data_IF_457840296399
#
_entry.id   IF_457840296399
#
_cell.length_a   1.000
_cell.length_b   1.000
_cell.length_c   1.000
_cell.angle_alpha   90.00
_cell.angle_beta   90.00
_cell.angle_gamma   90.00
#
_symmetry.space_group_name_H-M   'P 1'
#
loop_
_entity.id
_entity.type
_entity.pdbx_description
1 polymer ?
#
# COMPACT_ATOMS: atom_id res chain seq x y z
N UNK A 1 -8.11 12.16 8.56
CA UNK A 1 -6.95 12.25 9.24
C UNK A 1 -5.58 12.23 8.53
N UNK A 2 -5.33 11.90 7.58
CA UNK A 2 -3.75 12.18 7.02
C UNK A 2 -3.87 13.63 6.29
N UNK A 3 -4.85 14.35 5.70
CA UNK A 3 -4.68 15.72 5.65
C UNK A 3 -4.54 16.47 6.64
N UNK A 4 -4.57 16.42 7.90
CA UNK A 4 -4.21 16.95 8.92
C UNK A 4 -2.52 16.63 9.16
N UNK A 5 -2.51 15.48 9.09
CA UNK A 5 -0.88 15.16 9.01
C UNK A 5 -0.13 15.49 8.63
N UNK A 6 -0.79 15.62 6.87
CA UNK A 6 0.18 16.57 6.10
C UNK A 6 0.28 17.45 6.38
N UNK A 7 -0.62 18.41 7.12
CA UNK A 7 -0.33 19.90 7.23
C UNK A 7 0.49 20.38 8.72
N UNK A 8 0.95 19.04 8.98
CA UNK A 8 1.98 19.31 10.32
C UNK A 8 3.12 18.41 10.09
N UNK A 9 3.45 17.79 8.89
CA UNK A 9 4.67 17.31 8.31
C UNK A 9 4.57 16.11 8.61
N UNK A 10 3.52 14.97 9.40
CA UNK A 10 3.87 14.29 10.11
C UNK A 10 3.74 12.68 9.19
N UNK A 11 4.20 12.02 9.56
CA UNK A 11 4.33 10.66 8.74
C UNK A 11 3.28 9.72 9.22
N UNK A 12 2.41 9.30 8.02
CA UNK A 12 0.88 8.90 8.05
C UNK A 12 0.93 7.23 7.73
N UNK A 13 1.36 6.47 9.09
CA UNK A 13 1.28 5.22 9.18
C UNK A 13 -0.12 4.73 9.38
N UNK A 14 -1.24 3.59 8.35
CA UNK A 14 -2.05 2.95 8.18
C UNK A 14 -2.22 1.39 8.58
N UNK A 15 -2.92 0.76 9.45
CA UNK A 15 -3.28 -0.56 9.46
C UNK A 15 -3.84 -1.03 8.59
N UNK A 16 -4.25 -1.81 7.80
CA UNK A 16 -5.61 -1.72 6.55
C UNK A 16 -6.28 -3.30 7.52
N UNK A 17 -7.45 -3.34 7.27
CA UNK A 17 -8.06 -4.58 8.32
C UNK A 17 -7.48 -6.07 7.49
N UNK A 18 -7.02 -5.95 6.23
CA UNK A 18 -6.84 -7.10 5.46
C UNK A 18 -6.14 -6.94 4.26
N UNK A 19 -5.94 -8.10 3.60
CA UNK A 19 -5.59 -7.96 1.66
C UNK A 19 -7.15 -7.88 0.72
N UNK A 20 -8.11 -7.12 1.57
CA UNK A 20 -9.16 -7.03 0.73
C UNK A 20 -9.11 -5.54 -0.49
N UNK A 21 -9.39 -6.14 -1.50
CA UNK A 21 -8.85 -5.02 -2.44
C UNK A 21 -9.60 -3.26 -2.26
N UNK A 22 -11.27 -3.04 -1.45
CA UNK A 22 -11.97 -2.31 -1.32
C UNK A 22 -11.18 -1.66 0.15
N UNK A 23 -10.91 -2.79 1.29
CA UNK A 23 -10.43 -1.30 2.23
C UNK A 23 -9.25 -0.92 1.93
N UNK A 24 -8.08 -2.17 1.10
CA UNK A 24 -6.54 -1.24 0.61
C UNK A 24 -6.89 0.16 0.01
N UNK A 25 -7.88 -0.03 -1.14
CA UNK A 25 -7.93 1.38 -1.98
C UNK A 25 -8.70 2.33 -1.04
N UNK A 26 -9.35 2.24 -0.43
CA UNK A 26 -10.08 3.34 0.13
C UNK A 26 -9.01 3.81 1.87
N UNK A 27 -7.97 3.16 1.97
CA UNK A 27 -7.34 3.57 2.90
C UNK A 27 -5.87 4.11 1.63
N UNK A 28 -5.45 3.60 0.31
CA UNK A 28 -4.47 4.17 -0.08
C UNK A 28 -5.18 6.17 -0.84
N UNK A 29 -6.39 6.06 -1.08
CA UNK A 29 -6.95 6.99 -1.49
C UNK A 29 -6.88 8.20 -0.23
N UNK A 30 -6.53 8.20 0.94
CA UNK A 30 -7.16 9.02 1.64
C UNK A 30 -5.22 9.77 1.83
N UNK A 31 -4.57 8.81 0.94
CA UNK A 31 -2.74 9.27 1.17
C UNK A 31 -1.64 9.42 2.08
N UNK A 32 -1.79 8.07 2.77
CA UNK A 32 -0.80 7.56 3.54
C UNK A 32 0.41 7.19 3.15
N UNK A 33 1.71 7.33 3.88
CA UNK A 33 2.73 7.16 3.43
C UNK A 33 3.53 5.74 3.80
N UNK A 34 2.74 4.73 4.91
CA UNK A 34 2.73 3.58 5.19
C UNK A 34 1.72 2.99 5.11
N UNK A 35 1.43 1.61 4.20
CA UNK A 35 0.28 0.60 5.04
C UNK A 35 0.75 -0.26 5.62
N UNK A 36 0.30 -1.07 6.76
CA UNK A 36 0.97 -2.50 7.19
C UNK A 36 -0.83 -3.43 7.31
N UNK A 37 -0.83 -4.26 7.12
CA UNK A 37 -1.34 -5.48 6.59
C UNK A 37 -1.22 -6.24 8.06
N UNK A 38 -2.44 -6.99 8.68
CA UNK A 38 -2.05 -7.70 9.45
C UNK A 38 -2.66 -9.15 8.91
N UNK A 39 -1.96 -10.20 9.34
CA UNK A 39 -2.35 -11.41 9.64
C UNK A 39 -1.99 -11.55 7.74
N UNK A 40 -0.50 -11.67 7.47
CA UNK A 40 -0.10 -12.05 6.45
C UNK A 40 0.52 -13.06 5.99
N UNK A 41 0.18 -14.75 6.13
CA UNK A 41 0.21 -15.81 6.63
C UNK A 41 1.23 -16.39 5.08
N UNK A 42 0.87 -16.33 4.19
CA UNK A 42 0.98 -16.91 3.10
C UNK A 42 1.53 -16.05 1.87
N UNK A 43 2.75 -16.20 1.24
CA UNK A 43 2.58 -15.81 -0.24
C UNK A 43 1.62 -14.79 -0.96
N UNK A 44 0.76 -15.93 -0.98
CA UNK A 44 -1.44 -15.26 -1.95
C UNK A 44 -1.31 -14.26 -1.31
N UNK A 45 -1.23 -13.57 0.19
CA UNK A 45 -1.73 -12.80 0.66
C UNK A 45 -0.75 -11.60 0.44
N UNK A 46 0.28 -11.71 0.59
CA UNK A 46 1.39 -10.73 0.26
C UNK A 46 1.02 -10.34 -1.32
N UNK A 47 0.99 -11.25 -2.52
CA UNK A 47 0.89 -10.89 -3.85
C UNK A 47 -0.48 -10.60 -4.04
N UNK A 48 -1.69 -10.22 -3.06
CA UNK A 48 -2.63 -9.75 -3.19
C UNK A 48 -2.58 -8.44 -2.61
N UNK A 49 -1.52 -8.15 -1.56
CA UNK A 49 -1.29 -6.91 -1.12
C UNK A 49 -0.99 -5.98 -1.66
N UNK A 50 0.21 -6.39 -2.23
CA UNK A 50 0.71 -5.39 -3.42
C UNK A 50 0.36 -5.37 -4.58
N UNK A 51 -0.30 -6.25 -5.37
CA UNK A 51 -1.53 -5.88 -6.37
C UNK A 51 -2.60 -5.39 -6.11
N UNK A 52 -3.08 -5.12 -5.02
CA UNK A 52 -4.27 -4.23 -4.29
C UNK A 52 -3.62 -2.73 -4.35
N UNK A 53 -2.25 -2.32 -3.93
CA UNK A 53 -1.54 -1.20 -3.40
C UNK A 53 -0.82 -0.66 -4.69
N UNK A 54 -0.01 -1.13 -5.59
CA UNK A 54 0.60 -0.84 -6.62
C UNK A 54 -0.24 -0.53 -7.87
N UNK A 55 0.05 0.77 -8.51
CA UNK A 55 -0.44 0.84 -10.09
C UNK A 55 0.17 -0.34 -10.79
N UNK A 56 -0.13 0.03 -12.44
CA UNK A 56 0.34 -0.85 -13.25
C UNK A 56 1.67 -0.54 -13.46
N UNK A 57 2.75 -1.14 -13.86
CA UNK A 57 2.68 -2.76 -14.31
C UNK A 57 2.86 -3.94 -13.07
N UNK A 58 3.22 -3.18 -11.78
CA UNK A 58 3.20 -3.53 -10.52
C UNK A 58 2.51 -4.30 -9.64
N UNK A 59 1.32 -3.71 -10.13
CA UNK A 59 0.07 -4.06 -9.41
C UNK A 59 -1.09 -3.81 -10.05
N UNK A 60 -2.65 -3.06 -9.70
CA UNK A 60 -3.82 -3.42 -10.19
C UNK A 60 -5.01 -1.80 -9.72
N UNK A 61 -4.29 -0.95 -9.01
CA UNK A 61 -4.35 0.08 -8.42
C UNK A 61 -4.98 0.95 -9.13
N UNK A 62 -6.52 1.74 -9.28
CA UNK A 62 -7.13 2.18 -9.94
C UNK A 62 -6.32 3.53 -10.19
N UNK A 63 -6.21 4.12 -10.85
CA UNK A 63 -5.98 5.35 -11.61
C UNK A 63 -6.89 6.86 -11.44
N UNK A 64 -6.89 7.28 -10.53
CA UNK A 64 -7.55 8.62 -10.14
C UNK A 64 -6.96 9.71 -9.53
N UNK A 65 -6.81 10.62 -9.96
CA UNK A 65 -6.13 12.00 -9.81
C UNK A 65 -6.81 13.05 -8.73
N UNK A 66 -7.96 13.35 -8.78
CA UNK A 66 -8.80 13.94 -7.25
C UNK A 66 -9.12 13.39 -6.36
N UNK A 67 -7.99 12.79 -5.82
CA UNK A 67 -7.62 12.46 -4.41
C UNK A 67 -6.55 12.82 -3.86
N UNK A 68 -6.98 12.67 -2.23
CA UNK A 68 -6.09 13.44 -1.75
C UNK A 68 -4.51 12.45 -1.76
N UNK A 69 -4.52 11.48 -2.02
CA UNK A 69 -3.35 10.50 -2.61
C UNK A 69 -2.78 11.45 -3.58
N UNK A 70 -3.34 12.01 -4.30
CA UNK A 70 -2.62 12.60 -6.21
C UNK A 70 -2.71 14.50 -5.38
N UNK A 71 -2.87 14.59 -4.31
CA UNK A 71 -2.58 16.20 -3.76
C UNK A 71 -4.20 17.32 -5.00
N UNK A 72 -5.15 16.63 -4.88
CA UNK A 72 -6.24 16.55 -5.93
C UNK A 72 -5.76 17.55 -7.08
N UNK A 73 -4.75 16.84 -7.86
CA UNK A 73 -4.62 17.16 -9.14
C UNK A 73 -5.57 16.86 -10.14
N UNK A 74 -6.42 18.22 -10.03
CA UNK A 74 -7.39 18.64 -11.12
C UNK A 74 -6.43 18.53 -12.66
N UNK A 75 -7.05 17.92 -13.54
CA UNK A 75 -6.61 17.78 -14.96
C UNK A 75 -5.75 16.82 -15.24
N UNK A 76 -5.60 16.04 -13.94
CA UNK A 76 -5.25 14.32 -13.76
C UNK A 76 -3.65 14.21 -14.12
N UNK A 77 -2.96 13.25 -13.78
CA UNK A 77 -1.34 13.05 -13.63
C UNK A 77 -1.18 12.51 -14.90
N UNK A 78 -0.10 12.55 -15.16
CA UNK A 78 0.65 12.17 -16.23
C UNK A 78 1.43 10.05 -15.77
N UNK A 79 1.50 9.52 -16.51
CA UNK A 79 2.01 8.01 -15.76
C UNK A 79 3.19 8.37 -15.01
N UNK A 80 4.21 9.43 -15.21
CA UNK A 80 5.29 9.34 -14.44
C UNK A 80 4.77 9.53 -12.89
N UNK A 81 3.74 10.36 -12.98
CA UNK A 81 3.42 11.36 -11.38
C UNK A 81 2.67 9.84 -10.65
N UNK A 82 2.51 8.75 -11.20
CA UNK A 82 1.76 7.62 -10.48
C UNK A 82 2.72 6.77 -9.90
N UNK A 83 3.79 6.43 -11.11
CA UNK A 83 4.97 6.20 -10.61
C UNK A 83 5.72 6.68 -9.24
N UNK A 84 5.90 7.88 -9.29
CA UNK A 84 6.48 8.49 -8.25
C UNK A 84 5.57 8.62 -6.59
N UNK A 85 3.90 8.47 -7.37
CA UNK A 85 2.99 7.79 -5.79
C UNK A 85 3.42 6.79 -5.10
N UNK A 86 3.58 5.54 -6.22
CA UNK A 86 4.11 4.18 -5.96
C UNK A 86 5.17 4.06 -4.95
N UNK A 87 6.27 5.16 -5.36
CA UNK A 87 7.57 4.93 -4.75
C UNK A 87 7.85 5.25 -3.42
N UNK A 88 7.12 6.43 -3.23
CA UNK A 88 7.03 6.91 -2.12
C UNK A 88 5.97 6.41 -0.99
N UNK A 89 4.97 4.99 -1.41
CA UNK A 89 4.21 4.51 -0.75
C UNK A 89 4.92 3.33 0.12
N UNK A 90 5.25 2.96 0.93
CA UNK A 90 5.63 1.77 2.29
C UNK A 90 4.56 0.55 2.24
N UNK A 91 4.65 -0.54 2.03
CA UNK A 91 3.95 -1.61 1.66
C UNK A 91 4.27 -2.65 2.94
N UNK A 92 3.75 -2.92 4.11
CA UNK A 92 4.44 -4.10 5.03
C UNK A 92 2.98 -5.07 5.54
N UNK A 93 3.93 -6.34 5.18
CA UNK A 93 2.79 -7.27 5.84
C UNK A 93 3.25 -7.55 7.36
N UNK A 94 2.26 -7.70 7.90
CA UNK A 94 2.53 -8.09 9.78
C UNK A 94 2.70 -9.48 9.88
N UNK A 95 3.86 -10.21 10.37
CA UNK A 95 4.07 -11.66 10.65
C UNK A 95 3.50 -11.81 12.51
N UNK A 96 2.36 -12.67 12.75
CA UNK A 96 2.11 -12.43 13.77
C UNK A 96 1.62 -14.30 13.85
N UNK A 97 1.96 -14.85 12.92
CA UNK A 97 1.51 -16.10 13.53
C UNK A 97 3.27 -16.98 12.72
N UNK A 98 2.92 -18.37 13.78
CA UNK A 98 4.11 -19.34 13.42
C UNK A 98 3.68 -19.76 11.88
N UNK A 99 2.84 -19.74 11.20
CA UNK A 99 2.47 -20.02 9.59
C UNK A 99 3.25 -18.90 8.67
N UNK A 100 3.25 -17.77 9.14
CA UNK A 100 4.06 -17.03 8.67
C UNK A 100 5.62 -16.77 8.87
N UNK A 101 5.84 -17.06 9.99
CA UNK A 101 7.39 -17.35 10.28
C UNK A 101 7.86 -18.58 9.38
N UNK A 102 7.30 -19.56 8.98
CA UNK A 102 7.50 -20.47 8.33
C UNK A 102 7.53 -20.24 7.22
N UNK A 103 6.83 -19.29 6.04
CA UNK A 103 6.81 -19.23 5.03
C UNK A 103 7.13 -17.31 4.24
N UNK A 104 7.94 -17.01 5.85
CA UNK A 104 8.58 -15.69 5.83
C UNK A 104 9.59 -15.61 3.97
N UNK A 105 10.54 -16.49 3.97
CA UNK A 105 11.81 -16.51 2.99
C UNK A 105 10.97 -16.58 1.80
N UNK A 106 9.69 -17.19 1.48
CA UNK A 106 9.08 -17.14 0.41
C UNK A 106 8.65 -15.67 -0.13
N UNK A 107 7.42 -15.20 1.30
CA UNK A 107 7.13 -14.04 0.93
C UNK A 107 8.05 -12.99 0.93
N UNK A 108 9.57 -12.84 1.12
CA UNK A 108 10.61 -11.83 1.00
C UNK A 108 10.73 -11.53 -0.62
N UNK A 109 10.54 -12.96 -1.15
CA UNK A 109 10.46 -12.99 -2.85
C UNK A 109 10.17 -12.46 -3.61
N UNK A 110 8.48 -11.83 -3.08
CA UNK A 110 7.32 -11.13 -3.57
C UNK A 110 7.60 -9.96 -3.81
N UNK A 111 7.79 -9.65 -5.28
CA UNK A 111 8.18 -8.26 -5.46
C UNK A 111 7.38 -6.80 -5.40
N UNK A 112 7.38 -5.95 -4.87
CA UNK A 112 6.45 -4.84 -4.90
C UNK A 112 6.10 -4.71 -3.19
N UNK A 113 6.85 -5.91 -2.14
CA UNK A 113 6.97 -5.62 -0.69
C UNK A 113 7.60 -5.19 -0.52
N UNK A 114 7.73 -3.80 0.50
CA UNK A 114 8.56 -3.48 0.92
C UNK A 114 9.48 -3.71 2.51
N UNK A 115 8.80 -4.63 3.20
CA UNK A 115 9.05 -5.44 4.17
C UNK A 115 8.00 -5.99 5.28
N UNK A 116 8.58 -6.20 6.42
CA UNK A 116 7.70 -6.86 7.64
C UNK A 116 7.60 -6.80 8.88
N UNK A 117 6.69 -6.36 9.38
CA UNK A 117 6.73 -6.10 10.94
C UNK A 117 6.41 -7.21 11.87
#
# INVERSE_FOLDING_TARGET
MCLVANAHDLVKIVRVPGTGRDWITKTLECGPDVIICPITDTVEDIEKLVKHSRYRPAGQRGMFSALPSANYAIGGLRAQQFDKIDQQLTVYGQIESATAVENLDAMCQVEGIDGFL
#
